data_IF_105223108235
#
_entry.id   IF_105223108235
#
_cell.length_a   1.000
_cell.length_b   1.000
_cell.length_c   1.000
_cell.angle_alpha   90.00
_cell.angle_beta   90.00
_cell.angle_gamma   90.00
#
_symmetry.space_group_name_H-M   'P 1'
#
loop_
_entity.id
_entity.type
_entity.pdbx_description
1 polymer ?
#
# COMPACT_ATOMS: atom_id res chain seq x y z
N UNK A 1 6.70 45.27 0.75
CA UNK A 1 7.75 44.81 1.58
C UNK A 1 7.70 43.27 1.24
N UNK A 2 8.84 42.69 0.97
CA UNK A 2 9.02 40.82 0.79
C UNK A 2 9.62 40.08 2.18
N UNK A 3 8.86 38.86 2.12
CA UNK A 3 8.96 38.04 2.94
C UNK A 3 8.41 36.93 2.55
N UNK A 4 8.41 35.92 1.95
CA UNK A 4 9.07 34.66 2.07
C UNK A 4 8.54 34.06 3.32
N UNK A 5 7.82 32.70 2.61
CA UNK A 5 8.35 30.86 2.87
C UNK A 5 7.63 30.44 2.24
N UNK A 6 7.80 29.77 1.19
CA UNK A 6 8.07 28.76 0.04
C UNK A 6 9.05 27.26 1.55
N UNK A 7 7.57 26.18 1.65
CA UNK A 7 8.41 24.95 1.77
C UNK A 7 7.41 24.06 1.11
N UNK A 8 8.28 23.64 0.09
CA UNK A 8 8.18 22.06 -0.99
C UNK A 8 7.09 20.78 -0.56
N UNK A 9 6.39 20.96 -1.67
CA UNK A 9 5.68 20.13 -1.83
C UNK A 9 5.54 19.28 -3.65
N UNK A 10 7.44 19.01 -3.79
CA UNK A 10 7.71 18.34 -5.35
C UNK A 10 7.39 17.00 -5.53
N UNK A 11 6.34 17.34 -6.29
CA UNK A 11 5.64 16.03 -7.34
C UNK A 11 6.86 15.95 -8.39
N UNK A 12 7.40 14.73 -8.03
CA UNK A 12 8.40 13.58 -8.68
C UNK A 12 7.83 12.84 -9.54
N UNK A 13 7.49 13.31 -10.86
CA UNK A 13 7.26 12.60 -12.30
C UNK A 13 8.51 12.14 -12.31
N UNK A 14 8.73 10.80 -11.42
CA UNK A 14 9.96 9.96 -12.54
C UNK A 14 9.62 9.53 -14.02
N UNK A 15 10.39 10.07 -14.53
CA UNK A 15 10.61 9.82 -15.79
C UNK A 15 10.58 8.38 -16.28
N UNK A 16 9.92 7.38 -16.73
CA UNK A 16 10.40 6.35 -17.17
C UNK A 16 11.62 6.08 -17.62
N UNK A 17 12.30 5.46 -17.30
CA UNK A 17 13.94 5.71 -18.14
C UNK A 17 13.47 4.50 -18.77
N UNK A 18 13.41 4.81 -19.94
CA UNK A 18 13.71 3.51 -21.07
C UNK A 18 15.09 3.04 -21.48
N UNK A 19 14.76 2.02 -20.98
CA UNK A 19 15.82 1.25 -20.77
C UNK A 19 16.11 1.03 -22.34
N UNK A 20 16.90 1.67 -22.85
CA UNK A 20 17.32 1.23 -24.28
C UNK A 20 17.82 0.15 -24.10
N UNK A 21 18.08 -0.76 -24.75
CA UNK A 21 18.80 -1.90 -25.20
C UNK A 21 19.57 -1.89 -25.97
N UNK A 22 20.66 -1.55 -25.91
CA UNK A 22 22.06 -1.44 -27.43
C UNK A 22 21.95 -3.03 -27.14
N UNK A 23 21.53 -2.85 -28.65
CA UNK A 23 21.81 -3.81 -29.39
C UNK A 23 23.24 -4.00 -29.92
N UNK A 24 24.01 -5.36 -28.45
CA UNK A 24 25.05 -5.39 -29.13
C UNK A 24 25.30 -6.62 -30.51
N UNK A 25 25.14 -5.78 -31.95
CA UNK A 25 25.64 -6.57 -32.96
C UNK A 25 26.60 -7.30 -32.72
N UNK A 26 26.88 -8.02 -32.76
CA UNK A 26 27.43 -9.56 -32.21
C UNK A 26 28.23 -9.36 -34.50
N UNK A 27 29.08 -9.10 -34.90
CA UNK A 27 29.23 -9.27 -36.25
C UNK A 27 29.86 -10.69 -36.04
N UNK A 28 28.98 -11.58 -36.13
CA UNK A 28 29.79 -13.22 -36.61
C UNK A 28 30.89 -12.94 -37.49
N UNK A 29 31.79 -13.02 -36.73
CA UNK A 29 33.40 -13.33 -38.23
C UNK A 29 32.91 -15.07 -38.10
N UNK A 30 32.21 -15.18 -38.66
CA UNK A 30 32.35 -16.60 -39.48
C UNK A 30 33.91 -16.76 -39.96
N UNK A 31 34.89 -16.82 -39.47
CA UNK A 31 35.96 -17.44 -40.01
C UNK A 31 36.14 -18.93 -40.05
N UNK A 32 35.64 -18.70 -41.23
CA UNK A 32 35.33 -19.92 -42.01
C UNK A 32 37.16 -20.72 -42.11
N UNK A 33 37.20 -21.59 -41.17
CA UNK A 33 38.50 -22.15 -41.69
C UNK A 33 38.80 -23.20 -42.67
N UNK A 34 38.76 -21.97 -43.96
CA UNK A 34 39.62 -23.06 -44.97
C UNK A 34 40.77 -23.63 -44.09
N UNK A 35 41.13 -24.92 -44.32
CA UNK A 35 42.92 -25.48 -44.01
C UNK A 35 43.37 -24.81 -45.17
N UNK A 36 43.79 -24.06 -44.60
CA UNK A 36 45.02 -22.96 -45.57
C UNK A 36 46.25 -23.75 -44.99
N UNK A 37 46.71 -24.99 -46.70
CA UNK A 37 47.49 -25.62 -46.68
C UNK A 37 48.44 -24.77 -46.99
N UNK A 38 49.83 -24.42 -46.11
CA UNK A 38 50.87 -23.77 -46.59
C UNK A 38 51.07 -24.01 -47.92
N UNK A 39 51.03 -22.21 -48.75
CA UNK A 39 50.89 -22.37 -50.09
C UNK A 39 52.33 -22.76 -50.35
N UNK A 40 52.56 -23.76 -50.85
CA UNK A 40 53.73 -24.60 -51.50
C UNK A 40 54.35 -23.42 -52.54
N UNK A 41 53.59 -22.92 -53.47
CA UNK A 41 54.20 -21.96 -54.59
C UNK A 41 55.05 -20.77 -53.71
N UNK A 42 54.60 -20.31 -52.80
CA UNK A 42 55.04 -19.16 -52.15
C UNK A 42 56.81 -19.46 -51.50
N UNK A 43 56.76 -20.51 -51.13
CA UNK A 43 57.98 -21.06 -50.39
C UNK A 43 58.68 -21.59 -51.90
N UNK A 44 58.31 -22.20 -52.89
CA UNK A 44 58.97 -22.38 -53.81
C UNK A 44 59.01 -20.98 -54.67
N UNK A 45 58.67 -20.18 -55.17
CA UNK A 45 59.07 -18.68 -55.57
C UNK A 45 59.78 -18.02 -55.20
N UNK A 46 60.31 -18.14 -53.51
CA UNK A 46 60.98 -17.38 -52.45
C UNK A 46 62.70 -18.50 -52.37
N UNK A 47 62.19 -19.32 -52.73
CA UNK A 47 63.28 -20.69 -52.86
C UNK A 47 64.12 -20.24 -54.49
N UNK A 48 63.25 -20.26 -55.34
CA UNK A 48 63.71 -19.72 -56.52
C UNK A 48 64.49 -18.63 -57.12
N UNK A 49 64.06 -17.52 -56.37
CA UNK A 49 64.47 -16.08 -56.71
C UNK A 49 65.32 -15.88 -55.81
N UNK A 50 65.93 -16.70 -54.09
CA UNK A 50 66.78 -15.94 -53.03
C UNK A 50 67.92 -17.29 -53.87
N UNK A 51 68.02 -17.83 -54.24
CA UNK A 51 69.19 -18.96 -54.82
C UNK A 51 69.92 -18.47 -55.73
N UNK A 52 69.10 -18.29 -56.47
CA UNK A 52 69.35 -18.19 -58.28
C UNK A 52 70.55 -16.20 -58.53
N UNK A 53 70.55 -15.77 -57.19
CA UNK A 53 71.69 -14.61 -57.53
C UNK A 53 72.86 -14.73 -56.36
N UNK A 54 73.18 -15.49 -55.79
CA UNK A 54 74.49 -15.72 -55.18
C UNK A 54 74.72 -17.17 -55.38
N UNK A 55 76.14 -17.38 -55.72
CA UNK A 55 76.89 -18.73 -55.71
C UNK A 55 76.76 -19.39 -54.64
N UNK A 56 75.53 -19.52 -54.20
CA UNK A 56 75.62 -21.20 -52.97
C UNK A 56 75.21 -21.91 -53.36
N UNK A 57 76.55 -22.50 -53.99
CA UNK A 57 76.94 -23.94 -53.56
C UNK A 57 76.11 -25.35 -53.03
N UNK A 58 75.05 -25.03 -53.18
CA UNK A 58 74.56 -26.48 -51.92
C UNK A 58 74.70 -27.96 -52.58
N UNK A 59 75.29 -28.77 -52.09
CA UNK A 59 75.69 -29.90 -52.16
C UNK A 59 74.08 -30.92 -51.33
N UNK A 60 73.26 -31.32 -52.36
CA UNK A 60 72.47 -31.68 -52.09
C UNK A 60 72.07 -33.24 -51.38
N UNK A 61 73.17 -33.67 -51.59
CA UNK A 61 73.26 -35.20 -50.67
C UNK A 61 73.78 -34.89 -49.31
N UNK A 62 74.57 -33.78 -48.91
CA UNK A 62 75.08 -33.82 -48.27
C UNK A 62 74.74 -32.82 -47.13
N UNK A 63 74.20 -32.04 -47.71
CA UNK A 63 73.40 -30.60 -47.00
C UNK A 63 74.64 -29.15 -46.41
N UNK A 64 75.96 -29.72 -47.15
CA UNK A 64 76.80 -28.79 -46.65
C UNK A 64 76.83 -27.09 -47.58
N UNK A 65 76.57 -26.15 -46.56
CA UNK A 65 77.06 -24.85 -47.42
C UNK A 65 78.19 -24.16 -47.57
N UNK A 66 78.95 -23.70 -48.11
CA UNK A 66 79.90 -23.36 -47.87
C UNK A 66 80.47 -22.34 -48.32
N UNK A 67 79.49 -21.36 -48.71
CA UNK A 67 79.63 -19.92 -48.62
C UNK A 67 78.90 -19.61 -46.80
N UNK A 68 79.59 -18.89 -46.18
CA UNK A 68 79.00 -18.11 -44.75
C UNK A 68 77.87 -17.58 -44.61
N UNK A 69 77.56 -16.97 -45.15
CA UNK A 69 75.96 -16.56 -45.33
C UNK A 69 75.26 -17.26 -45.69
N UNK A 70 75.13 -18.30 -46.31
CA UNK A 70 74.32 -19.17 -46.56
C UNK A 70 73.90 -19.51 -45.24
N UNK A 71 74.88 -20.09 -44.78
CA UNK A 71 74.91 -20.63 -43.47
C UNK A 71 73.98 -19.88 -42.32
N UNK A 72 74.57 -18.58 -42.26
CA UNK A 72 73.67 -17.47 -41.36
C UNK A 72 72.12 -17.39 -42.04
N UNK A 73 71.41 -17.81 -43.25
CA UNK A 73 70.53 -17.42 -43.56
C UNK A 73 70.02 -19.06 -43.03
N UNK A 74 70.33 -19.86 -43.29
CA UNK A 74 69.61 -21.17 -43.11
C UNK A 74 69.22 -21.18 -41.05
N UNK A 75 70.46 -21.11 -40.66
CA UNK A 75 70.01 -20.66 -39.55
C UNK A 75 68.92 -19.06 -38.72
N UNK A 76 68.90 -18.51 -39.76
CA UNK A 76 67.53 -17.39 -39.21
C UNK A 76 66.53 -17.95 -40.04
N UNK A 77 66.34 -18.59 -40.81
CA UNK A 77 65.45 -19.07 -41.42
C UNK A 77 64.66 -20.07 -40.21
N UNK A 78 65.43 -20.79 -39.69
CA UNK A 78 64.94 -21.75 -38.47
C UNK A 78 64.54 -21.04 -37.23
N UNK A 79 65.45 -20.06 -37.05
CA UNK A 79 64.97 -19.17 -35.70
C UNK A 79 63.65 -18.70 -36.16
N UNK A 80 63.46 -18.22 -37.59
CA UNK A 80 62.13 -17.97 -37.77
C UNK A 80 60.72 -18.88 -37.67
N UNK A 81 61.30 -20.28 -37.99
CA UNK A 81 60.15 -21.12 -38.26
C UNK A 81 60.51 -21.86 -36.96
N UNK A 82 60.87 -21.87 -35.85
CA UNK A 82 61.22 -21.80 -34.79
C UNK A 82 59.80 -20.87 -33.61
N UNK A 83 60.30 -20.03 -34.46
CA UNK A 83 59.00 -18.60 -33.83
C UNK A 83 57.69 -18.29 -34.22
N UNK A 84 57.28 -19.03 -35.46
CA UNK A 84 56.07 -19.01 -36.05
C UNK A 84 55.52 -20.47 -35.27
N UNK A 85 56.56 -21.38 -35.31
CA UNK A 85 55.92 -22.14 -34.62
C UNK A 85 55.35 -22.30 -33.04
N UNK A 86 56.57 -21.31 -32.11
CA UNK A 86 56.51 -21.12 -30.89
C UNK A 86 54.77 -20.14 -30.65
N UNK A 87 54.81 -18.95 -31.88
CA UNK A 87 53.44 -18.04 -32.01
C UNK A 87 52.23 -18.72 -32.51
N UNK A 88 52.12 -19.91 -32.95
CA UNK A 88 51.10 -21.30 -33.18
C UNK A 88 50.63 -21.28 -32.30
N UNK A 89 51.62 -22.24 -31.41
CA UNK A 89 51.49 -22.89 -30.06
C UNK A 89 50.70 -21.78 -29.07
N UNK A 90 51.39 -20.80 -28.80
CA UNK A 90 50.19 -19.94 -27.65
C UNK A 90 49.13 -19.46 -28.42
N UNK A 91 48.79 -19.48 -29.58
CA UNK A 91 47.85 -18.85 -30.41
C UNK A 91 46.82 -20.32 -29.92
N UNK A 92 47.15 -21.22 -29.87
CA UNK A 92 46.51 -22.43 -29.51
C UNK A 92 45.65 -22.27 -28.23
N UNK A 93 47.12 -22.02 -27.28
CA UNK A 93 46.49 -21.71 -26.08
C UNK A 93 45.74 -20.76 -25.42
N UNK A 94 45.90 -19.67 -25.85
CA UNK A 94 45.19 -18.70 -26.10
C UNK A 94 43.86 -18.69 -26.53
N UNK A 95 43.40 -19.28 -27.66
CA UNK A 95 42.14 -20.32 -28.12
C UNK A 95 41.51 -21.29 -27.04
N UNK A 96 41.91 -21.91 -26.35
CA UNK A 96 41.74 -23.00 -25.21
C UNK A 96 41.54 -22.23 -24.20
N UNK A 97 42.01 -20.89 -23.79
CA UNK A 97 41.81 -20.60 -22.83
C UNK A 97 40.21 -19.84 -22.60
N UNK A 98 40.06 -18.93 -24.20
CA UNK A 98 38.72 -18.22 -24.11
C UNK A 98 37.94 -19.26 -24.43
N UNK A 99 37.76 -19.90 -25.17
CA UNK A 99 37.04 -20.84 -24.71
C UNK A 99 36.03 -21.52 -23.60
N UNK A 100 37.05 -21.73 -22.30
CA UNK A 100 36.62 -21.49 -21.44
C UNK A 100 36.01 -20.83 -21.00
N UNK A 101 36.59 -18.97 -20.73
CA UNK A 101 36.15 -18.43 -20.65
C UNK A 101 34.74 -18.24 -20.48
N UNK A 102 34.47 -18.22 -22.05
CA UNK A 102 33.47 -17.98 -22.81
C UNK A 102 32.25 -19.00 -22.41
N UNK A 103 32.80 -20.34 -21.89
CA UNK A 103 31.85 -21.19 -21.52
C UNK A 103 31.39 -21.05 -19.94
N UNK A 104 32.23 -20.64 -19.17
CA UNK A 104 31.85 -20.06 -17.87
C UNK A 104 31.31 -19.24 -17.96
N UNK A 105 31.37 -17.86 -18.58
CA UNK A 105 30.29 -16.71 -18.96
C UNK A 105 29.18 -17.39 -19.50
N UNK A 106 28.91 -18.26 -20.05
CA UNK A 106 27.19 -18.65 -21.13
C UNK A 106 26.83 -19.74 -19.25
N UNK A 107 27.24 -20.31 -18.69
CA UNK A 107 27.09 -20.91 -17.41
C UNK A 107 26.37 -19.67 -16.51
N UNK A 108 27.26 -19.02 -16.22
CA UNK A 108 27.30 -17.29 -15.70
C UNK A 108 25.63 -17.02 -16.06
N UNK A 109 25.86 -16.91 -17.37
CA UNK A 109 24.15 -15.79 -17.68
C UNK A 109 23.23 -16.88 -17.72
N UNK A 110 23.30 -18.13 -17.98
CA UNK A 110 22.22 -18.96 -17.69
C UNK A 110 21.60 -19.13 -16.30
N UNK A 111 22.46 -18.99 -15.13
CA UNK A 111 22.19 -19.43 -13.96
C UNK A 111 21.65 -17.82 -13.25
N UNK A 112 21.86 -16.80 -14.23
CA UNK A 112 21.49 -15.38 -13.71
C UNK A 112 20.08 -15.24 -14.51
N UNK A 113 19.59 -15.89 -15.97
CA UNK A 113 17.95 -15.72 -16.08
C UNK A 113 17.33 -16.78 -15.41
N UNK A 114 17.82 -17.92 -15.17
CA UNK A 114 17.01 -19.05 -14.11
C UNK A 114 16.49 -17.87 -12.88
N UNK A 115 17.76 -17.33 -12.03
CA UNK A 115 17.38 -16.32 -10.89
C UNK A 115 16.24 -15.28 -11.47
N UNK A 116 16.43 -14.45 -12.37
CA UNK A 116 15.41 -13.61 -12.91
C UNK A 116 14.28 -13.90 -12.78
N UNK A 117 14.16 -15.42 -13.87
CA UNK A 117 12.65 -15.72 -13.91
C UNK A 117 11.82 -16.29 -12.39
N UNK A 118 12.86 -17.14 -11.77
CA UNK A 118 12.59 -17.48 -10.66
C UNK A 118 11.93 -15.85 -9.74
N UNK A 119 12.61 -14.85 -9.74
CA UNK A 119 12.23 -13.23 -9.16
C UNK A 119 11.24 -13.24 -9.90
N UNK A 120 10.73 -12.91 -11.18
CA UNK A 120 9.88 -12.56 -11.97
C UNK A 120 8.42 -13.32 -11.30
N UNK A 121 8.18 -14.52 -11.22
CA UNK A 121 7.35 -15.54 -10.62
C UNK A 121 7.14 -14.88 -9.58
N UNK A 122 7.85 -14.75 -8.38
CA UNK A 122 7.57 -14.04 -7.22
C UNK A 122 6.80 -12.91 -6.69
N UNK A 123 7.47 -12.02 -7.64
CA UNK A 123 7.01 -10.79 -8.39
C UNK A 123 5.73 -11.03 -8.79
N UNK A 124 5.29 -11.45 -9.71
CA UNK A 124 3.66 -11.65 -9.95
C UNK A 124 2.62 -12.43 -8.91
N UNK A 125 3.30 -13.32 -8.27
CA UNK A 125 2.38 -13.88 -7.08
C UNK A 125 2.14 -12.84 -5.78
N UNK A 126 3.45 -11.90 -5.85
CA UNK A 126 2.95 -11.01 -4.92
C UNK A 126 1.79 -9.77 -5.69
N UNK A 127 1.82 -9.62 -6.77
CA UNK A 127 0.82 -8.56 -7.21
C UNK A 127 -0.54 -8.81 -7.44
N UNK A 128 -0.73 -10.43 -7.96
CA UNK A 128 -2.03 -10.82 -7.70
C UNK A 128 -2.51 -10.79 -6.18
N UNK A 129 -1.60 -10.87 -5.00
CA UNK A 129 -1.97 -11.17 -3.74
C UNK A 129 -2.47 -9.67 -3.09
N UNK A 130 -1.66 -8.69 -3.65
CA UNK A 130 -2.21 -7.39 -3.10
C UNK A 130 -3.09 -7.17 -3.92
N UNK A 131 -3.70 -6.98 -5.43
CA UNK A 131 -4.73 -6.63 -6.16
C UNK A 131 -6.25 -7.51 -5.33
N UNK A 132 -5.91 -8.84 -4.90
CA UNK A 132 -7.06 -9.62 -4.06
C UNK A 132 -7.11 -8.99 -2.54
N UNK A 133 -6.55 -8.11 -2.15
CA UNK A 133 -6.07 -7.55 -0.60
C UNK A 133 -7.24 -6.38 -0.65
N UNK A 134 -7.03 -5.46 -2.07
CA UNK A 134 -7.58 -4.39 -2.40
C UNK A 134 -8.51 -4.34 -2.76
N UNK A 135 -9.43 -5.74 -3.74
CA UNK A 135 -10.56 -5.82 -3.50
C UNK A 135 -11.39 -6.29 -2.46
N UNK A 136 -10.83 -6.89 -1.74
CA UNK A 136 -11.59 -7.58 -0.36
C UNK A 136 -11.22 -6.16 0.90
N UNK A 137 -10.79 -5.46 0.74
CA UNK A 137 -10.67 -4.23 1.15
C UNK A 137 -11.61 -3.18 0.89
N UNK A 138 -11.62 -3.03 -0.26
CA UNK A 138 -12.77 -2.25 -0.80
C UNK A 138 -14.73 -2.47 -0.71
N UNK A 139 -14.57 -4.40 -0.55
CA UNK A 139 -16.21 -4.75 -0.44
C UNK A 139 -16.23 -4.77 1.00
N UNK A 140 -15.08 -5.05 1.96
CA UNK A 140 -15.76 -5.19 3.13
C UNK A 140 -15.98 -3.36 3.61
N UNK A 141 -15.06 -2.40 3.01
CA UNK A 141 -15.74 -1.15 3.17
C UNK A 141 -17.32 -0.71 2.76
N UNK A 142 -17.70 -1.19 1.63
CA UNK A 142 -18.70 -1.01 1.47
C UNK A 142 -20.01 -2.03 2.25
N UNK A 143 -19.33 -3.10 2.64
CA UNK A 143 -20.55 -3.69 3.95
C UNK A 143 -20.51 -2.86 5.02
N UNK A 144 -19.76 -2.45 5.57
CA UNK A 144 -19.39 -1.91 6.81
C UNK A 144 -20.13 -0.53 6.56
N UNK A 145 -20.28 0.46 5.52
CA UNK A 145 -21.08 1.66 4.98
C UNK A 145 -22.73 0.87 5.07
N UNK A 146 -22.75 -0.07 4.21
CA UNK A 146 -24.49 -0.56 4.11
C UNK A 146 -24.75 -1.20 5.52
N UNK A 147 -23.84 -1.77 6.52
CA UNK A 147 -24.37 -1.99 8.33
C UNK A 147 -24.95 -0.98 8.53
N UNK A 148 -23.60 0.19 8.11
CA UNK A 148 -24.03 1.32 8.95
C UNK A 148 -25.32 2.27 8.45
N UNK A 149 -25.53 2.43 7.40
CA UNK A 149 -27.07 2.95 6.73
C UNK A 149 -28.15 1.95 7.43
N UNK A 150 -27.96 0.77 7.41
CA UNK A 150 -29.14 -0.47 7.99
C UNK A 150 -29.39 0.50 9.93
N UNK A 151 -28.01 0.34 10.12
CA UNK A 151 -28.24 0.45 11.64
C UNK A 151 -28.64 2.01 11.74
N UNK A 152 -27.92 3.01 11.22
CA UNK A 152 -28.85 4.49 10.85
C UNK A 152 -30.58 4.86 10.62
N UNK A 153 -31.10 3.64 10.14
CA UNK A 153 -32.46 3.68 9.55
C UNK A 153 -33.62 2.65 10.69
N UNK A 154 -32.58 2.03 11.50
CA UNK A 154 -33.27 1.42 12.24
C UNK A 154 -33.59 2.51 13.47
N UNK A 155 -32.41 2.72 13.63
CA UNK A 155 -32.00 3.48 14.89
C UNK A 155 -33.36 4.50 14.87
N UNK A 156 -33.39 5.50 13.43
CA UNK A 156 -34.28 6.62 13.52
C UNK A 156 -35.41 6.51 13.27
N UNK A 157 -36.03 5.04 12.87
CA UNK A 157 -37.13 4.61 13.78
C UNK A 157 -37.24 4.38 14.76
N UNK A 158 -36.51 4.07 15.63
CA UNK A 158 -36.71 3.62 17.10
C UNK A 158 -36.88 4.98 17.94
N UNK A 159 -35.78 5.96 16.99
CA UNK A 159 -36.12 7.41 18.10
C UNK A 159 -37.60 8.33 17.64
N UNK A 160 -38.17 8.28 16.55
CA UNK A 160 -39.48 8.14 16.07
C UNK A 160 -40.31 7.65 16.98
N UNK A 161 -40.38 6.47 16.77
CA UNK A 161 -41.13 5.69 17.91
C UNK A 161 -41.06 6.26 19.13
N UNK A 162 -40.33 6.60 19.94
CA UNK A 162 -40.36 7.22 20.94
C UNK A 162 -40.56 8.31 21.39
N UNK A 163 -40.69 9.48 20.45
CA UNK A 163 -41.02 10.78 20.50
C UNK A 163 -42.40 11.00 19.90
N UNK A 164 -43.27 9.87 19.44
CA UNK A 164 -44.45 9.38 19.19
C UNK A 164 -45.53 8.95 20.57
N UNK A 165 -45.99 9.69 20.87
CA UNK A 165 -46.96 8.48 22.23
C UNK A 165 -48.09 8.22 21.52
N UNK A 166 -47.60 6.58 20.92
CA UNK A 166 -48.42 5.63 20.55
C UNK A 166 -49.39 4.89 21.60
N UNK A 167 -50.34 4.78 21.67
CA UNK A 167 -50.97 4.23 22.15
C UNK A 167 -50.34 2.90 22.73
N UNK A 168 -50.35 2.78 23.97
CA UNK A 168 -49.95 1.90 24.94
C UNK A 168 -49.79 0.32 24.27
N UNK A 169 -50.63 -0.24 23.81
CA UNK A 169 -51.33 -1.37 23.20
C UNK A 169 -50.06 -1.68 21.87
N UNK A 170 -49.82 -0.92 21.12
CA UNK A 170 -48.90 -1.15 19.77
C UNK A 170 -47.66 -1.04 20.41
N UNK A 171 -46.90 -0.51 21.62
CA UNK A 171 -46.05 -0.54 22.30
C UNK A 171 -45.66 -2.15 22.61
N UNK A 172 -46.74 -2.55 23.78
CA UNK A 172 -46.65 -3.90 24.49
C UNK A 172 -46.24 -5.13 22.93
N UNK A 173 -47.17 -4.65 22.21
CA UNK A 173 -47.78 -6.06 21.19
C UNK A 173 -46.00 -6.30 20.30
N UNK A 174 -45.24 -4.97 20.16
CA UNK A 174 -44.40 -5.02 19.56
C UNK A 174 -42.89 -5.45 20.48
N UNK A 175 -42.58 -4.49 21.70
CA UNK A 175 -41.51 -5.10 22.43
C UNK A 175 -41.42 -6.45 22.71
N UNK A 176 -42.14 -7.35 22.93
CA UNK A 176 -42.90 -8.44 23.29
C UNK A 176 -42.19 -9.46 22.17
N UNK A 177 -42.19 -8.88 20.56
CA UNK A 177 -42.15 -9.88 19.21
C UNK A 177 -40.59 -9.58 18.58
N UNK A 178 -39.78 -8.77 18.57
CA UNK A 178 -38.50 -8.47 18.41
C UNK A 178 -38.06 -6.76 18.69
N UNK A 179 -36.93 -6.86 18.72
CA UNK A 179 -36.04 -5.54 19.21
C UNK A 179 -35.07 -5.19 20.17
N UNK A 180 -33.79 -5.60 20.49
CA UNK A 180 -32.93 -5.00 21.37
C UNK A 180 -33.41 -2.99 21.61
N UNK A 181 -34.15 -2.92 22.71
CA UNK A 181 -34.31 -1.77 22.68
C UNK A 181 -32.95 -1.51 23.15
N UNK A 182 -32.76 0.01 22.46
CA UNK A 182 -31.04 0.38 22.52
C UNK A 182 -31.67 1.91 23.78
N UNK A 183 -31.10 1.80 24.49
CA UNK A 183 -30.96 2.94 25.58
C UNK A 183 -30.57 4.29 25.06
N UNK A 184 -31.07 5.14 25.54
CA UNK A 184 -30.49 6.85 25.47
C UNK A 184 -28.98 6.84 24.66
N UNK A 185 -28.60 7.43 23.63
CA UNK A 185 -27.43 7.48 23.02
C UNK A 185 -27.08 8.68 22.41
N UNK A 186 -27.22 10.24 22.73
CA UNK A 186 -27.56 11.34 22.14
C UNK A 186 -26.61 11.47 21.30
N UNK A 187 -25.31 11.38 21.81
CA UNK A 187 -24.00 11.62 20.56
C UNK A 187 -24.46 10.61 19.29
N UNK A 188 -24.92 9.39 19.40
CA UNK A 188 -24.79 8.52 18.03
C UNK A 188 -26.59 8.92 17.30
N UNK A 189 -27.37 9.60 18.39
CA UNK A 189 -28.60 10.14 17.56
C UNK A 189 -28.65 11.07 17.26
N UNK A 190 -28.01 11.70 17.58
CA UNK A 190 -27.36 12.98 16.52
C UNK A 190 -27.10 12.94 15.14
N UNK A 191 -25.69 12.18 15.33
CA UNK A 191 -25.34 11.39 13.65
C UNK A 191 -26.52 11.06 12.74
N UNK A 192 -27.34 10.11 13.78
CA UNK A 192 -28.76 9.66 12.99
C UNK A 192 -29.73 10.67 12.52
N UNK A 193 -29.95 11.74 12.79
CA UNK A 193 -30.34 13.03 12.97
C UNK A 193 -30.05 13.78 11.92
N UNK A 194 -28.41 13.78 11.61
CA UNK A 194 -27.76 14.72 10.33
C UNK A 194 -28.14 13.33 9.48
N UNK A 195 -27.74 12.19 9.34
CA UNK A 195 -27.59 10.87 8.42
C UNK A 195 -28.84 11.01 7.69
N UNK A 196 -30.13 11.21 8.36
CA UNK A 196 -31.41 11.06 8.08
C UNK A 196 -31.57 12.41 7.21
N UNK A 197 -31.18 13.59 7.70
CA UNK A 197 -31.19 15.15 7.39
C UNK A 197 -30.17 15.01 5.00
N UNK A 198 -29.40 14.06 5.17
CA UNK A 198 -28.41 14.11 3.90
C UNK A 198 -29.14 13.02 3.38
N UNK A 199 -30.15 12.10 3.72
CA UNK A 199 -30.07 10.93 2.62
C UNK A 199 -31.56 10.63 2.63
N UNK A 200 -32.70 11.51 3.21
CA UNK A 200 -34.34 11.58 2.85
C UNK A 200 -34.69 12.55 3.07
N UNK A 201 -36.24 12.42 2.49
CA UNK A 201 -36.65 13.51 2.82
C UNK A 201 -37.13 14.66 4.01
N UNK A 202 -37.76 16.11 3.66
CA UNK A 202 -37.44 17.10 4.88
C UNK A 202 -38.82 16.46 5.64
N UNK A 203 -39.50 16.16 5.05
CA UNK A 203 -40.80 15.46 6.02
C UNK A 203 -40.33 14.26 7.50
N UNK A 204 -39.73 13.61 6.50
CA UNK A 204 -39.05 12.23 8.05
C UNK A 204 -37.82 13.13 8.59
N UNK A 205 -37.35 14.09 8.35
CA UNK A 205 -35.92 14.47 8.82
C UNK A 205 -36.94 15.70 10.40
N UNK A 206 -37.96 15.94 9.66
CA UNK A 206 -38.36 17.05 10.65
C UNK A 206 -39.45 16.21 11.85
N UNK A 207 -39.72 15.52 11.64
CA UNK A 207 -40.52 14.27 12.25
C UNK A 207 -39.45 13.73 12.86
N UNK A 208 -38.31 13.38 12.96
CA UNK A 208 -37.29 12.62 13.75
C UNK A 208 -36.65 13.78 14.39
N UNK A 209 -36.61 15.03 14.21
CA UNK A 209 -35.95 15.92 14.75
C UNK A 209 -36.85 16.31 15.84
N UNK A 210 -38.20 16.51 15.70
CA UNK A 210 -38.95 16.32 17.21
C UNK A 210 -39.08 15.44 17.56
N UNK A 211 -39.08 14.02 16.99
CA UNK A 211 -38.70 12.99 17.89
C UNK A 211 -37.77 13.13 19.20
N UNK A 212 -36.62 13.74 18.44
CA UNK A 212 -35.21 13.67 18.64
C UNK A 212 -35.58 14.75 20.67
N UNK A 213 -35.95 16.01 20.01
CA UNK A 213 -36.25 16.89 20.61
C UNK A 213 -37.10 16.42 22.22
N UNK A 214 -38.11 15.72 21.96
CA UNK A 214 -39.28 15.11 22.96
C UNK A 214 -38.33 14.02 23.68
N UNK A 215 -37.58 13.60 23.12
CA UNK A 215 -37.13 11.94 23.59
C UNK A 215 -35.69 12.55 24.41
N UNK A 216 -34.98 13.53 24.25
CA UNK A 216 -34.16 14.00 25.11
C UNK A 216 -34.24 15.22 25.67
N UNK A 217 -35.16 16.55 25.64
CA UNK A 217 -35.44 17.86 26.04
C UNK A 217 -34.26 18.42 25.56
N UNK A 218 -33.57 18.52 24.46
CA UNK A 218 -32.98 19.19 24.15
C UNK A 218 -32.54 19.60 22.34
N UNK A 219 -32.29 20.51 21.78
CA UNK A 219 -32.49 21.08 20.61
C UNK A 219 -31.66 20.18 19.59
N UNK A 220 -30.97 19.56 18.53
CA UNK A 220 -30.44 18.96 17.95
C UNK A 220 -29.52 20.27 17.60
N UNK A 221 -29.44 21.38 17.44
CA UNK A 221 -29.04 23.19 17.12
C UNK A 221 -27.61 22.98 18.11
N UNK A 222 -28.41 22.21 19.61
CA UNK A 222 -27.02 21.99 20.08
C UNK A 222 -25.93 21.00 20.07
N UNK A 223 -25.80 20.42 18.71
CA UNK A 223 -24.94 19.25 18.58
C UNK A 223 -23.37 19.29 18.60
N UNK A 224 -23.22 20.63 18.16
CA UNK A 224 -21.51 21.09 18.64
C UNK A 224 -21.27 20.69 20.33
N UNK A 225 -21.79 21.94 20.82
CA UNK A 225 -22.27 21.47 22.61
C UNK A 225 -22.09 20.12 23.02
N UNK A 226 -23.06 19.43 22.63
CA UNK A 226 -23.19 18.29 23.21
C UNK A 226 -21.97 17.44 22.77
N UNK A 227 -21.90 17.24 21.62
CA UNK A 227 -20.69 16.48 21.41
C UNK A 227 -19.15 16.75 22.42
N UNK A 228 -19.05 17.86 22.77
CA UNK A 228 -18.08 18.47 23.60
C UNK A 228 -18.35 18.44 24.90
N UNK A 229 -19.35 17.87 25.61
CA UNK A 229 -20.17 18.09 26.80
C UNK A 229 -19.31 16.89 27.65
N UNK A 230 -19.10 17.44 28.87
CA UNK A 230 -18.47 16.58 30.16
C UNK A 230 -19.68 14.77 30.04
N UNK A 231 -18.83 14.33 30.70
CA UNK A 231 -19.11 12.47 29.95
C UNK A 231 -19.95 12.48 30.85
N UNK A 232 -20.19 13.07 32.62
CA UNK A 232 -21.99 13.29 33.40
C UNK A 232 -22.96 13.98 32.73
N UNK A 233 -22.78 14.92 31.83
CA UNK A 233 -23.89 15.40 31.17
C UNK A 233 -24.21 14.52 30.07
N UNK A 234 -23.76 14.08 29.25
CA UNK A 234 -23.80 13.09 28.21
C UNK A 234 -24.04 11.79 28.59
N UNK A 235 -23.82 11.05 30.45
CA UNK A 235 -24.82 10.43 31.07
C UNK A 235 -26.23 10.97 31.19
N UNK A 236 -26.16 12.30 31.33
CA UNK A 236 -27.69 13.07 32.12
C UNK A 236 -28.32 12.47 30.86
N UNK A 237 -28.19 12.85 29.89
CA UNK A 237 -29.47 12.97 28.82
C UNK A 237 -29.82 11.49 28.12
N UNK A 238 -28.75 10.57 28.42
CA UNK A 238 -29.05 9.28 28.27
C UNK A 238 -29.91 8.54 29.41
N UNK A 239 -29.51 8.57 30.24
CA UNK A 239 -30.27 9.01 31.19
C UNK A 239 -32.16 8.94 31.36
N UNK A 240 -31.83 10.23 31.21
CA UNK A 240 -33.50 11.17 30.58
C UNK A 240 -34.12 10.50 30.01
N UNK A 241 -33.48 9.41 28.64
CA UNK A 241 -33.94 9.53 27.06
C UNK A 241 -34.56 7.76 27.92
N UNK A 242 -33.69 7.15 28.58
CA UNK A 242 -33.83 5.95 29.49
C UNK A 242 -34.61 5.45 30.32
N UNK A 243 -35.08 6.68 31.24
CA UNK A 243 -36.69 6.93 31.84
C UNK A 243 -38.11 6.99 30.76
N UNK A 244 -38.13 7.52 30.05
CA UNK A 244 -39.41 6.97 28.85
C UNK A 244 -39.43 5.98 28.44
N UNK A 245 -37.91 5.00 27.77
CA UNK A 245 -38.03 4.37 27.03
C UNK A 245 -38.28 2.87 27.14
N UNK A 246 -37.69 2.85 29.11
CA UNK A 246 -37.32 1.69 29.24
C UNK A 246 -38.25 1.19 30.47
N UNK A 247 -38.83 -0.19 30.35
CA UNK A 247 -40.19 -0.52 31.02
C UNK A 247 -39.51 -0.73 32.41
N UNK A 248 -37.88 -1.06 32.57
CA UNK A 248 -37.68 -0.75 33.86
C UNK A 248 -38.26 0.80 35.46
N UNK A 249 -38.33 1.73 34.55
CA UNK A 249 -38.23 2.48 35.08
C UNK A 249 -39.96 2.96 35.12
N UNK A 250 -41.05 2.44 34.62
CA UNK A 250 -42.49 2.37 34.83
C UNK A 250 -42.99 1.90 35.47
N UNK A 251 -42.32 0.49 36.24
CA UNK A 251 -43.17 -0.17 37.48
C UNK A 251 -42.48 0.69 38.83
N UNK A 252 -41.66 1.86 38.90
CA UNK A 252 -41.55 2.93 40.21
C UNK A 252 -41.37 3.97 39.39
N UNK A 253 -43.09 4.65 39.64
CA UNK A 253 -43.19 5.75 38.63
C UNK A 253 -42.72 6.72 39.67
N UNK A 254 -42.40 6.79 41.36
CA UNK A 254 -42.16 7.82 42.07
C UNK A 254 -40.66 7.85 41.54
N UNK A 255 -39.92 6.53 41.66
CA UNK A 255 -38.21 6.74 40.76
C UNK A 255 -37.92 7.66 39.83
N UNK A 256 -39.10 7.33 39.33
CA UNK A 256 -38.76 7.81 37.53
C UNK A 256 -38.74 9.20 37.49
N UNK A 257 -39.94 9.69 38.31
CA UNK A 257 -40.55 10.88 38.38
C UNK A 257 -38.99 11.90 39.13
N UNK A 258 -38.67 11.22 40.24
CA UNK A 258 -37.36 11.59 40.81
C UNK A 258 -36.24 12.12 39.94
N UNK A 259 -35.88 10.86 39.66
CA UNK A 259 -34.93 10.65 38.06
C UNK A 259 -35.32 11.58 37.10
N UNK A 260 -36.20 11.59 36.40
CA UNK A 260 -36.25 12.35 35.12
C UNK A 260 -36.24 14.19 36.11
N UNK A 261 -36.93 14.50 36.74
CA UNK A 261 -36.07 15.68 37.76
C UNK A 261 -34.94 16.41 38.20
N UNK A 262 -34.43 15.41 38.33
CA UNK A 262 -32.70 15.56 38.80
C UNK A 262 -32.56 15.52 37.61
N UNK A 263 -32.28 14.91 35.93
CA UNK A 263 -31.81 14.90 34.77
C UNK A 263 -32.36 16.49 33.90
N UNK A 264 -33.46 17.04 34.39
CA UNK A 264 -33.62 17.69 34.04
C UNK A 264 -33.22 19.27 34.61
N UNK A 265 -33.15 19.10 36.07
CA UNK A 265 -32.05 20.31 36.32
C UNK A 265 -30.66 20.19 36.11
N UNK A 266 -29.78 18.91 35.76
CA UNK A 266 -28.61 18.73 34.95
C UNK A 266 -28.53 19.49 34.13
N UNK A 267 -29.40 19.19 33.02
CA UNK A 267 -29.44 19.40 31.70
C UNK A 267 -29.74 20.84 31.69
N UNK A 268 -30.85 21.72 32.40
CA UNK A 268 -30.99 23.10 31.99
C UNK A 268 -29.60 23.64 32.60
N UNK A 269 -28.78 23.36 33.75
CA UNK A 269 -27.87 23.62 34.56
C UNK A 269 -26.52 23.96 33.31
N UNK A 270 -26.59 22.67 33.08
CA UNK A 270 -25.67 22.93 31.56
C UNK A 270 -26.01 23.43 30.64
N UNK A 271 -27.34 23.79 30.10
CA UNK A 271 -27.53 24.63 28.90
C UNK A 271 -27.66 25.84 29.08
N UNK A 272 -27.71 26.66 30.21
CA UNK A 272 -27.71 27.75 30.76
C UNK A 272 -26.38 28.57 30.77
N UNK A 273 -25.19 27.74 31.49
CA UNK A 273 -23.75 27.96 31.30
C UNK A 273 -23.13 27.79 29.90
N UNK A 274 -23.72 26.69 28.56
CA UNK A 274 -23.57 26.50 27.38
C UNK A 274 -24.68 28.09 26.99
N UNK A 275 -25.39 28.72 27.21
CA UNK A 275 -26.08 29.61 26.13
C UNK A 275 -25.22 31.19 26.73
N UNK A 276 -24.81 31.57 28.50
CA UNK A 276 -24.53 32.42 28.64
C UNK A 276 -22.82 32.84 28.45
N UNK A 277 -22.71 31.55 28.23
CA UNK A 277 -21.04 31.57 27.81
C UNK A 277 -20.11 32.36 28.55
N UNK A 278 -20.27 32.78 30.07
CA UNK A 278 -20.10 33.54 30.90
C UNK A 278 -20.04 33.15 32.31
N UNK A 279 -18.58 33.07 32.75
CA UNK A 279 -18.46 32.25 34.12
C UNK A 279 -17.90 31.19 33.85
N UNK A 280 -17.15 30.28 35.18
CA UNK A 280 -17.06 28.83 35.28
C UNK A 280 -18.05 27.79 35.13
N UNK A 281 -17.97 26.61 35.15
CA UNK A 281 -18.52 26.10 34.50
C UNK A 281 -19.26 25.12 35.75
N UNK A 282 -20.13 25.19 36.21
CA UNK A 282 -20.53 24.25 37.57
C UNK A 282 -20.54 22.78 37.74
N UNK A 283 -19.43 23.13 38.14
CA UNK A 283 -18.93 21.54 37.97
C UNK A 283 -19.61 20.46 39.53
N UNK A 284 -19.12 21.56 40.36
CA UNK A 284 -19.77 21.03 41.52
C UNK A 284 -21.01 20.81 42.01
N UNK A 285 -21.95 21.32 41.63
CA UNK A 285 -23.41 21.44 41.20
C UNK A 285 -23.85 20.41 40.59
N UNK A 286 -23.45 20.20 39.36
CA UNK A 286 -23.71 19.11 38.29
C UNK A 286 -23.46 17.72 39.12
N UNK A 287 -22.01 17.20 39.54
CA UNK A 287 -21.28 16.34 40.04
C UNK A 287 -22.48 16.17 41.03
N UNK A 288 -22.90 17.30 42.03
CA UNK A 288 -23.51 17.34 43.03
C UNK A 288 -25.11 16.43 43.03
N UNK A 289 -25.64 16.92 42.00
CA UNK A 289 -26.75 16.56 41.16
C UNK A 289 -26.83 15.18 40.84
N UNK A 290 -25.47 14.99 40.24
CA UNK A 290 -25.26 13.54 39.26
C UNK A 290 -24.97 12.60 40.67
N UNK A 291 -24.73 12.61 41.56
CA UNK A 291 -24.57 11.61 42.63
C UNK A 291 -25.72 11.16 43.06
N UNK A 292 -27.01 11.91 43.22
CA UNK A 292 -27.78 11.45 43.41
C UNK A 292 -28.65 10.99 42.70
N UNK A 293 -28.45 11.20 41.72
CA UNK A 293 -28.70 10.09 40.50
C UNK A 293 -28.09 8.95 40.72
N UNK A 294 -27.10 8.96 40.36
CA UNK A 294 -26.22 7.52 41.10
C UNK A 294 -26.80 6.69 41.92
N UNK A 295 -26.97 7.44 43.09
CA UNK A 295 -27.95 6.59 44.08
C UNK A 295 -29.56 6.07 44.03
N UNK A 296 -30.10 7.18 43.47
CA UNK A 296 -31.53 6.32 42.94
C UNK A 296 -31.66 5.21 42.09
N UNK A 297 -30.44 5.03 41.18
CA UNK A 297 -30.50 4.05 40.08
C UNK A 297 -30.01 2.64 40.73
N UNK A 298 -29.42 2.81 41.78
CA UNK A 298 -28.68 1.34 43.02
C UNK A 298 -29.80 0.90 43.58
N UNK A 299 -30.90 1.83 44.21
CA UNK A 299 -31.83 1.44 44.79
C UNK A 299 -32.68 0.61 44.12
#
# INVERSE_FOLDING_TARGET
MASLLKVFGGRWKRPLQSVTYKAILFKRFTITSSAARPNSALINYVWQNVFAKEDMIVDSEAMRVRNREGLDWMERMERESQDQKNIIDQLREDSKIQKMINEKLENKIHDQENKIHGQENKIQGQEITITQLETDSKAQKIINEQQKRMWFEVRATEIEKHGHSQAEEAMLARSERNQTVHGGNIIQDLEVVDFIKAETTEQRHDSLQAAFEAWYEVSPRYKHQIVHAPELVVKTFNTLADTKSRWGWSNNPTTQDEVQKICRGIVSRWLEYVNTAKGEYPEDDIRREFDKLVTLRSA
#
